data_IF_157949009008
#
_entry.id   IF_157949009008
#
_cell.length_a   1.000
_cell.length_b   1.000
_cell.length_c   1.000
_cell.angle_alpha   90.00
_cell.angle_beta   90.00
_cell.angle_gamma   90.00
#
_symmetry.space_group_name_H-M   'P 1'
#
loop_
_entity.id
_entity.type
_entity.pdbx_description
1 polymer ?
#
# COMPACT_ATOMS: atom_id res chain seq x y z
N UNK A 1 2.09 22.72 14.75
CA UNK A 1 1.05 21.73 14.04
C UNK A 1 2.05 21.01 13.26
N UNK A 2 2.85 20.01 13.74
CA UNK A 2 4.09 19.18 13.03
C UNK A 2 3.36 17.88 11.77
N UNK A 3 3.57 17.97 10.68
CA UNK A 3 2.90 17.09 9.33
C UNK A 3 3.63 15.87 9.90
N UNK A 4 2.66 14.77 10.05
CA UNK A 4 3.23 13.55 10.61
C UNK A 4 3.14 13.16 9.21
N UNK A 5 4.47 13.13 8.98
CA UNK A 5 4.93 12.20 7.64
C UNK A 5 5.16 11.30 8.22
N UNK A 6 4.83 9.69 7.84
CA UNK A 6 4.96 8.82 8.08
C UNK A 6 6.08 8.18 6.54
N UNK A 7 7.19 8.83 6.70
CA UNK A 7 8.05 8.48 5.24
C UNK A 7 8.38 6.76 5.57
N UNK A 8 8.24 6.31 4.96
CA UNK A 8 8.63 4.31 5.19
C UNK A 8 10.15 4.77 4.35
N UNK A 9 10.88 4.14 5.34
CA UNK A 9 12.57 4.67 5.36
C UNK A 9 12.74 5.02 3.90
N UNK A 10 13.55 6.44 3.91
CA UNK A 10 13.88 6.77 2.24
C UNK A 10 14.82 6.06 1.65
N UNK A 11 14.80 4.70 0.97
CA UNK A 11 15.54 5.11 -0.51
C UNK A 11 14.61 5.91 -1.19
N UNK A 12 15.83 7.60 -0.92
CA UNK A 12 15.01 8.70 -1.52
C UNK A 12 14.49 8.55 -2.43
N UNK A 13 13.18 9.20 -2.45
CA UNK A 13 12.27 9.59 -3.46
C UNK A 13 11.02 10.28 -3.27
N UNK A 14 11.17 11.67 -3.66
CA UNK A 14 10.14 12.82 -4.16
C UNK A 14 9.04 11.85 -4.36
N UNK A 15 7.48 11.86 -3.66
CA UNK A 15 6.32 11.36 -3.87
C UNK A 15 5.77 12.08 -4.76
N UNK A 16 6.66 11.22 -6.13
CA UNK A 16 5.64 10.75 -7.57
C UNK A 16 5.83 9.08 -7.13
N UNK A 17 4.64 9.05 -7.89
CA UNK A 17 3.50 7.62 -7.72
C UNK A 17 4.18 7.25 -8.97
N UNK A 18 5.59 6.33 -8.50
CA UNK A 18 6.22 5.69 -9.51
C UNK A 18 5.60 4.25 -10.05
N UNK A 19 5.46 4.13 -11.70
CA UNK A 19 5.04 2.90 -12.02
C UNK A 19 5.84 1.81 -11.69
N UNK A 20 6.93 2.01 -11.31
CA UNK A 20 7.43 0.62 -10.76
C UNK A 20 7.41 0.11 -9.43
N UNK A 21 6.67 0.74 -8.95
CA UNK A 21 6.70 0.35 -7.38
C UNK A 21 5.70 -1.14 -7.24
N UNK A 22 4.98 -1.18 -8.41
CA UNK A 22 4.39 -2.73 -8.90
C UNK A 22 4.68 -4.05 -9.36
N UNK A 23 5.86 -3.61 -10.13
CA UNK A 23 7.13 -4.36 -11.10
C UNK A 23 7.65 -4.87 -10.16
N UNK A 24 8.18 -3.89 -9.50
CA UNK A 24 9.12 -4.48 -8.27
C UNK A 24 8.85 -5.18 -7.32
N UNK A 25 7.53 -4.80 -6.63
CA UNK A 25 7.20 -5.79 -5.49
C UNK A 25 6.29 -7.37 -6.12
N UNK A 26 6.16 -7.10 -7.56
CA UNK A 26 6.03 -8.92 -8.33
C UNK A 26 7.12 -9.60 -8.46
N UNK A 27 8.41 -9.02 -8.44
CA UNK A 27 9.77 -9.49 -9.35
C UNK A 27 10.50 -9.85 -7.81
N UNK A 28 10.17 -9.00 -6.40
CA UNK A 28 10.73 -9.32 -5.43
C UNK A 28 10.15 -10.73 -5.08
N UNK A 29 8.79 -10.18 -4.84
CA UNK A 29 7.84 -11.70 -4.68
C UNK A 29 8.48 -13.01 -4.94
N UNK A 30 8.47 -12.63 -6.74
CA UNK A 30 9.15 -13.95 -7.46
C UNK A 30 10.04 -14.67 -7.17
N UNK A 31 11.49 -13.75 -6.54
CA UNK A 31 12.91 -14.00 -6.19
C UNK A 31 12.96 -14.69 -4.74
N UNK A 32 12.10 -14.19 -4.17
CA UNK A 32 11.97 -14.67 -2.74
C UNK A 32 10.93 -14.94 -1.75
N UNK A 33 10.12 -15.43 -2.54
CA UNK A 33 8.86 -15.99 -2.15
C UNK A 33 8.81 -17.33 -1.05
N UNK A 34 9.61 -18.39 -1.21
CA UNK A 34 9.90 -19.27 -0.64
C UNK A 34 10.34 -18.85 0.91
N UNK A 35 11.77 -18.23 0.98
CA UNK A 35 12.77 -17.86 1.19
C UNK A 35 11.81 -17.20 2.69
N UNK A 36 11.21 -15.85 2.17
CA UNK A 36 10.59 -15.10 3.32
C UNK A 36 9.45 -15.80 3.68
N UNK A 37 8.80 -17.12 2.81
CA UNK A 37 7.86 -17.77 3.75
C UNK A 37 8.27 -18.80 4.88
N UNK A 38 8.98 -19.54 4.46
CA UNK A 38 9.69 -20.13 5.34
C UNK A 38 10.53 -19.52 6.69
N UNK A 39 10.80 -18.30 6.93
CA UNK A 39 11.59 -17.53 7.52
C UNK A 39 10.04 -17.01 8.40
N UNK A 40 9.28 -16.28 7.93
CA UNK A 40 8.22 -15.40 8.48
C UNK A 40 7.47 -16.19 9.24
N UNK A 41 6.95 -17.58 9.01
CA UNK A 41 6.64 -19.26 9.48
C UNK A 41 7.67 -19.63 10.39
N UNK A 42 8.67 -18.97 10.97
CA UNK A 42 9.60 -19.48 11.79
C UNK A 42 9.63 -18.39 13.12
N UNK A 43 9.27 -17.47 12.11
CA UNK A 43 9.17 -16.49 13.55
C UNK A 43 7.94 -16.38 14.45
N UNK A 44 7.85 -15.73 15.71
CA UNK A 44 7.16 -15.63 16.76
C UNK A 44 6.74 -13.90 16.77
N UNK A 45 5.83 -13.85 17.46
CA UNK A 45 4.90 -12.59 17.26
C UNK A 45 6.13 -11.16 17.22
N UNK A 46 7.33 -11.69 18.33
CA UNK A 46 7.75 -10.33 18.88
C UNK A 46 8.85 -10.27 17.56
N UNK A 47 9.43 -11.10 16.94
CA UNK A 47 10.36 -11.12 16.03
C UNK A 47 9.34 -10.43 14.74
N UNK A 48 8.48 -10.67 14.35
CA UNK A 48 7.28 -10.49 13.39
C UNK A 48 7.58 -8.62 13.54
N UNK A 49 6.81 -8.74 14.94
CA UNK A 49 6.75 -6.60 15.36
C UNK A 49 8.02 -6.31 15.15
N UNK A 50 9.38 -7.12 15.45
CA UNK A 50 10.33 -6.16 15.13
C UNK A 50 10.66 -6.10 13.70
N UNK A 51 10.68 -7.23 12.69
CA UNK A 51 10.18 -6.44 11.56
C UNK A 51 9.42 -5.65 11.01
N UNK A 52 8.65 -5.30 11.27
CA UNK A 52 7.67 -4.16 10.90
C UNK A 52 8.09 -2.98 11.78
N UNK A 53 8.60 -2.98 12.45
CA UNK A 53 8.83 -1.77 13.28
C UNK A 53 10.42 -1.20 12.68
N UNK A 54 11.12 -2.29 12.43
CA UNK A 54 12.40 -2.13 11.38
C UNK A 54 12.07 -1.08 9.81
N UNK A 55 11.32 -1.46 9.41
CA UNK A 55 10.24 -1.11 8.10
C UNK A 55 10.15 0.19 8.21
N UNK A 56 9.72 0.77 9.76
CA UNK A 56 8.88 2.03 9.85
C UNK A 56 9.92 3.39 10.44
N UNK A 57 9.59 4.39 9.78
CA UNK A 57 10.51 5.73 10.44
C UNK A 57 10.33 5.25 11.89
N UNK A 58 11.45 5.70 12.70
CA UNK A 58 11.40 5.89 13.96
C UNK A 58 10.77 4.05 14.56
N UNK A 59 10.86 3.66 13.86
CA UNK A 59 9.81 2.25 14.40
C UNK A 59 8.52 2.74 15.05
N UNK A 60 8.04 3.70 14.45
CA UNK A 60 6.47 3.93 14.61
C UNK A 60 5.74 3.21 13.65
N UNK A 61 4.57 2.43 14.45
CA UNK A 61 3.68 1.92 13.46
C UNK A 61 2.48 2.05 13.70
N UNK A 62 1.41 1.95 13.19
CA UNK A 62 -0.03 1.33 13.57
C UNK A 62 -0.25 0.54 14.99
N UNK A 63 -1.22 0.91 15.90
CA UNK A 63 -1.45 -0.16 16.40
C UNK A 63 -2.30 -1.43 16.30
N UNK A 64 -2.97 -0.54 15.49
CA UNK A 64 -4.19 -1.52 15.35
C UNK A 64 -4.87 -0.97 13.44
N UNK A 65 -5.90 -1.31 12.71
CA UNK A 65 -5.82 -0.91 11.45
C UNK A 65 -6.85 0.92 11.38
N UNK A 66 -7.63 0.89 13.08
CA UNK A 66 -8.17 2.08 12.85
C UNK A 66 -7.62 3.29 13.78
N UNK A 67 -6.11 2.84 14.13
CA UNK A 67 -5.71 4.04 15.33
C UNK A 67 -4.84 5.14 14.24
N UNK A 68 -5.70 6.14 15.15
CA UNK A 68 -5.47 7.34 14.61
C UNK A 68 -4.54 8.23 15.36
N UNK A 69 -3.78 7.63 16.19
CA UNK A 69 -2.58 8.13 16.60
C UNK A 69 -1.45 8.88 15.35
N UNK A 70 -1.25 8.32 14.41
CA UNK A 70 -0.36 8.96 13.15
C UNK A 70 -1.16 9.69 12.47
N UNK A 71 -1.90 10.23 13.14
CA UNK A 71 -2.91 11.14 11.92
C UNK A 71 -4.00 10.21 10.99
N UNK A 72 -3.56 10.40 9.91
CA UNK A 72 -4.45 9.92 8.97
C UNK A 72 -3.57 8.76 7.77
N UNK A 73 -2.39 8.56 8.37
CA UNK A 73 -1.60 7.65 7.85
C UNK A 73 -2.70 6.22 7.99
N UNK A 74 -3.48 5.74 8.82
CA UNK A 74 -4.80 4.38 8.97
C UNK A 74 -5.60 4.35 7.63
N UNK A 75 -5.66 5.55 6.76
CA UNK A 75 -6.43 6.04 5.70
C UNK A 75 -5.61 5.11 4.91
N UNK A 76 -4.59 4.82 4.96
CA UNK A 76 -3.68 4.38 3.69
C UNK A 76 -2.78 3.42 3.49
N UNK A 77 -2.58 2.70 5.31
CA UNK A 77 -1.63 1.68 5.30
C UNK A 77 -2.22 0.24 6.36
N UNK A 78 -3.62 0.69 6.25
CA UNK A 78 -4.46 0.12 7.81
C UNK A 78 -3.78 -1.30 7.83
N UNK A 79 -3.22 -2.30 7.20
CA UNK A 79 -3.25 -3.25 7.34
C UNK A 79 -1.15 -3.67 7.71
N UNK A 80 -0.42 -2.17 7.85
CA UNK A 80 0.74 -2.17 8.34
C UNK A 80 0.50 -2.02 9.52
N UNK A 81 0.05 -2.62 10.72
CA UNK A 81 0.13 -2.68 12.19
C UNK A 81 0.16 -4.40 12.62
N UNK A 82 0.91 -4.69 13.66
CA UNK A 82 1.60 -5.32 14.53
C UNK A 82 0.15 -6.53 14.79
N UNK A 83 -0.82 -5.74 15.09
CA UNK A 83 -2.30 -6.68 15.79
C UNK A 83 -2.43 -7.39 14.43
N UNK A 84 -2.45 -7.08 13.17
CA UNK A 84 -2.77 -8.06 11.81
C UNK A 84 -1.57 -8.64 11.25
N UNK A 85 -0.73 -8.24 11.61
CA UNK A 85 0.98 -8.89 10.67
C UNK A 85 1.81 -9.72 11.64
N UNK A 86 1.71 -9.16 13.10
CA UNK A 86 2.27 -10.34 13.93
C UNK A 86 1.44 -11.85 14.15
N UNK A 87 0.48 -11.71 14.29
CA UNK A 87 -1.04 -12.72 14.44
C UNK A 87 -0.34 -14.08 13.29
N UNK A 88 0.30 -14.94 14.34
CA UNK A 88 0.32 -16.17 13.81
C UNK A 88 -0.55 -16.91 12.89
N UNK A 89 -1.82 -16.66 13.45
CA UNK A 89 -2.46 -17.80 12.84
C UNK A 89 -3.70 -17.32 11.77
N UNK A 90 -3.21 -16.41 11.24
CA UNK A 90 -4.32 -15.86 9.95
C UNK A 90 -3.12 -15.54 8.58
N UNK A 91 -2.20 -15.95 8.91
CA UNK A 91 -0.95 -16.11 7.54
C UNK A 91 -0.79 -14.20 6.49
N UNK A 92 -1.70 -13.87 7.82
CA UNK A 92 -1.90 -12.38 6.80
C UNK A 92 -1.02 -11.68 6.47
N UNK A 93 -0.07 -11.54 6.61
CA UNK A 93 1.06 -10.57 5.85
C UNK A 93 1.27 -11.69 4.63
N UNK A 94 1.47 -13.22 4.54
CA UNK A 94 1.13 -13.72 3.20
C UNK A 94 0.49 -13.71 2.70
N UNK A 95 -0.80 -13.70 2.82
CA UNK A 95 -1.99 -13.48 1.83
C UNK A 95 -1.91 -11.71 1.51
N UNK A 96 -1.52 -11.16 1.98
CA UNK A 96 -1.34 -10.13 1.91
C UNK A 96 -0.52 -9.62 0.59
N UNK A 97 1.05 -10.22 0.86
CA UNK A 97 1.68 -10.26 -0.28
C UNK A 97 1.65 -10.74 -1.38
N UNK A 98 0.84 -11.89 -1.55
CA UNK A 98 0.14 -12.90 -2.30
C UNK A 98 -0.75 -12.51 -3.22
N UNK A 99 -1.48 -11.50 -2.62
CA UNK A 99 -3.04 -10.85 -3.67
C UNK A 99 -2.50 -9.75 -3.94
N UNK A 100 -1.04 -9.02 -3.56
CA UNK A 100 -0.56 -7.78 -3.82
C UNK A 100 0.32 -7.92 -5.54
N UNK A 101 0.86 -9.30 -5.27
CA UNK A 101 1.92 -9.59 -6.22
C UNK A 101 0.99 -9.97 -7.39
N UNK A 102 0.11 -10.54 -7.42
CA UNK A 102 -0.60 -11.40 -8.33
C UNK A 102 -1.82 -10.95 -9.10
N UNK A 103 -2.71 -9.87 -8.43
CA UNK A 103 -3.67 -9.25 -8.75
C UNK A 103 -3.55 -7.86 -9.70
N UNK A 104 -4.33 -7.50 -10.33
CA UNK A 104 -3.97 -6.29 -10.87
C UNK A 104 -4.41 -5.05 -9.79
N UNK A 105 -3.83 -3.79 -10.36
CA UNK A 105 -3.92 -2.79 -9.68
C UNK A 105 -6.01 -1.86 -9.59
N UNK A 106 -6.24 -2.14 -10.94
CA UNK A 106 -7.64 -2.48 -11.02
C UNK A 106 -8.32 -3.55 -10.49
N UNK A 107 -7.95 -5.06 -10.00
CA UNK A 107 -8.76 -5.88 -9.61
C UNK A 107 -8.71 -5.34 -7.80
N UNK A 108 -6.98 -5.03 -7.85
CA UNK A 108 -7.45 -4.90 -6.45
C UNK A 108 -8.20 -3.37 -5.54
N UNK A 109 -8.45 -2.48 -6.60
CA UNK A 109 -8.91 -1.33 -6.86
C UNK A 109 -10.70 -1.96 -6.21
N UNK A 110 -11.44 -2.65 -7.54
CA UNK A 110 -12.26 -3.04 -7.62
C UNK A 110 -12.77 -4.13 -6.29
N UNK A 111 -12.35 -4.99 -5.60
CA UNK A 111 -12.42 -5.61 -5.16
C UNK A 111 -12.23 -5.00 -3.61
N UNK A 112 -10.97 -4.25 -3.42
CA UNK A 112 -10.54 -3.74 -1.63
C UNK A 112 -9.82 -5.04 -1.03
N UNK A 113 -9.28 -4.41 -0.37
CA UNK A 113 -8.41 -5.85 0.74
C UNK A 113 -9.11 -6.01 1.92
N UNK A 114 -10.40 -5.77 1.84
CA UNK A 114 -12.01 -6.34 3.02
C UNK A 114 -13.44 -6.23 2.20
N UNK A 115 -13.51 -6.15 0.90
CA UNK A 115 -14.62 -6.22 0.31
C UNK A 115 -15.39 -5.13 0.16
N UNK A 116 -14.88 -3.86 0.95
CA UNK A 116 -15.79 -2.41 0.07
C UNK A 116 -15.21 -1.07 0.00
N UNK A 117 -15.26 -0.30 -0.85
CA UNK A 117 -14.65 0.87 -1.79
C UNK A 117 -13.69 1.44 -0.56
N UNK A 118 -12.91 0.92 -0.60
CA UNK A 118 -11.61 1.60 0.67
C UNK A 118 -11.47 3.35 0.22
N UNK A 119 -12.81 4.17 -0.48
CA UNK A 119 -12.20 5.46 -0.29
C UNK A 119 -13.56 5.87 0.12
N UNK A 120 -14.60 6.44 0.20
CA UNK A 120 -15.43 6.65 1.12
C UNK A 120 -15.35 7.85 1.90
N UNK A 121 -14.21 8.03 2.51
CA UNK A 121 -13.79 8.50 3.53
C UNK A 121 -12.43 9.80 3.56
N UNK A 122 -12.01 9.32 2.05
CA UNK A 122 -10.89 10.53 1.82
C UNK A 122 -11.11 11.93 1.07
N UNK A 123 -10.67 12.74 1.54
CA UNK A 123 -11.32 13.96 1.47
C UNK A 123 -10.26 14.99 1.00
N UNK A 124 -9.78 15.11 -0.46
CA UNK A 124 -8.52 16.01 0.22
C UNK A 124 -9.39 17.97 -0.08
N UNK A 125 -9.09 18.30 0.49
CA UNK A 125 -9.27 20.44 0.47
C UNK A 125 -9.08 20.62 -0.86
N UNK A 126 -7.94 20.04 -1.55
CA UNK A 126 -7.43 20.62 -2.95
C UNK A 126 -8.85 20.23 -4.00
N UNK A 127 -9.16 21.54 -4.62
CA UNK A 127 -10.03 21.58 -5.58
C UNK A 127 -9.14 21.34 -6.68
N UNK A 128 -9.12 20.11 -7.71
CA UNK A 128 -8.87 20.46 -9.18
C UNK A 128 -10.26 20.76 -10.11
N UNK A 129 -10.48 22.13 -10.51
CA UNK A 129 -12.04 22.00 -11.49
C UNK A 129 -11.63 21.46 -12.28
N UNK A 130 -12.41 21.03 -12.86
CA UNK A 130 -12.54 19.97 -14.35
C UNK A 130 -11.52 18.58 -14.50
N UNK A 131 -10.67 18.55 -13.32
CA UNK A 131 -9.54 17.51 -13.43
C UNK A 131 -10.21 15.73 -12.79
N UNK A 132 -9.83 15.23 -13.49
CA UNK A 132 -10.40 13.72 -13.36
C UNK A 132 -9.66 12.65 -13.38
N UNK A 133 -9.68 11.49 -12.62
CA UNK A 133 -8.88 10.36 -12.81
C UNK A 133 -9.70 9.35 -13.38
N UNK A 134 -9.44 8.24 -14.29
CA UNK A 134 -9.42 7.27 -14.85
C UNK A 134 -9.38 5.91 -14.02
N UNK A 135 -9.91 5.20 -14.04
CA UNK A 135 -9.76 3.24 -12.76
C UNK A 135 -10.60 2.71 -13.84
N UNK A 136 -10.14 1.91 -15.24
CA UNK A 136 -10.30 1.51 -15.72
C UNK A 136 -10.04 -0.08 -15.99
N UNK A 137 -8.25 -0.30 -16.38
CA UNK A 137 -7.65 -1.00 -16.65
C UNK A 137 -5.95 -0.46 -16.41
N UNK A 138 -4.99 -1.74 -16.49
CA UNK A 138 -3.82 -1.28 -16.01
C UNK A 138 -3.39 -0.26 -16.94
N UNK A 139 -3.80 0.28 -18.39
CA UNK A 139 -3.26 1.56 -19.14
C UNK A 139 -3.61 2.43 -18.71
N UNK A 140 -4.85 2.61 -18.26
CA UNK A 140 -5.73 3.90 -18.02
C UNK A 140 -5.78 4.28 -16.32
N UNK A 141 -5.47 3.23 -15.72
CA UNK A 141 -5.37 3.26 -13.84
C UNK A 141 -4.77 4.30 -13.79
N UNK A 142 -5.60 5.35 -13.04
CA UNK A 142 -4.87 6.56 -12.46
C UNK A 142 -4.58 7.07 -13.44
N UNK A 143 -5.00 7.47 -14.43
CA UNK A 143 -4.54 8.20 -15.93
C UNK A 143 -5.41 9.52 -15.26
N UNK A 144 -4.79 10.66 -15.38
CA UNK A 144 -5.21 11.81 -15.14
C UNK A 144 -5.95 12.43 -16.79
N UNK A 145 -6.95 13.40 -16.43
CA UNK A 145 -7.21 13.85 -17.51
C UNK A 145 -8.78 15.12 -17.37
N UNK A 146 -8.40 16.02 -18.00
CA UNK A 146 -9.31 17.76 -17.27
C UNK A 146 -10.07 17.77 -18.86
N UNK A 147 -11.50 17.73 -18.02
CA UNK A 147 -12.58 18.16 -19.21
C UNK A 147 -12.33 19.75 -19.60
N UNK A 148 -12.73 19.90 -20.98
CA UNK A 148 -12.65 21.54 -21.61
C UNK A 148 -14.58 21.91 -20.93
N UNK A 149 -14.41 23.33 -21.29
CA UNK A 149 -15.58 24.36 -20.78
C UNK A 149 -16.94 23.70 -21.53
N UNK A 150 -16.95 23.42 -22.78
CA UNK A 150 -17.91 23.20 -23.66
C UNK A 150 -18.57 21.79 -23.71
N UNK A 151 -18.36 21.12 -22.61
CA UNK A 151 -18.65 19.71 -23.61
C UNK A 151 -20.00 19.28 -22.55
N UNK A 152 -21.15 19.50 -22.92
CA UNK A 152 -22.25 18.84 -22.44
C UNK A 152 -22.44 16.98 -23.32
N UNK A 153 -22.00 17.00 -24.47
CA UNK A 153 -21.77 15.69 -24.89
C UNK A 153 -20.63 15.01 -24.90
N UNK A 154 -19.30 15.25 -24.42
CA UNK A 154 -18.40 14.56 -23.63
C UNK A 154 -18.90 13.55 -22.13
N UNK A 155 -19.57 14.84 -21.53
CA UNK A 155 -19.68 14.14 -20.04
C UNK A 155 -21.07 13.12 -20.07
N UNK A 156 -21.68 12.48 -21.00
CA UNK A 156 -22.60 11.53 -21.31
C UNK A 156 -21.92 10.11 -21.50
N UNK A 157 -21.17 10.21 -22.32
CA UNK A 157 -20.59 8.98 -22.20
C UNK A 157 -19.72 8.74 -21.00
N UNK A 158 -19.83 9.44 -20.08
CA UNK A 158 -18.60 9.23 -19.26
C UNK A 158 -19.52 9.07 -17.72
N UNK A 159 -21.06 9.76 -17.69
CA UNK A 159 -21.95 9.52 -16.81
C UNK A 159 -22.06 8.25 -15.94
N UNK A 160 -22.29 7.38 -16.50
CA UNK A 160 -22.10 5.85 -15.91
C UNK A 160 -20.61 5.21 -15.15
N UNK A 161 -19.44 5.75 -15.68
CA UNK A 161 -18.14 5.85 -15.13
C UNK A 161 -18.24 6.41 -13.50
N UNK A 162 -18.71 7.62 -13.31
CA UNK A 162 -18.46 8.27 -12.14
C UNK A 162 -19.70 7.63 -10.88
N UNK A 163 -20.96 7.10 -10.58
CA UNK A 163 -21.40 6.31 -9.55
C UNK A 163 -20.73 5.36 -9.53
N UNK A 164 -20.08 4.43 -11.08
CA UNK A 164 -19.35 3.22 -10.20
C UNK A 164 -17.95 3.62 -9.78
N UNK A 165 -17.03 4.28 -10.27
CA UNK A 165 -16.07 5.10 -9.09
C UNK A 165 -14.96 4.63 -10.04
N UNK A 166 -14.90 4.39 -11.74
CA UNK A 166 -14.76 3.98 -12.76
C UNK A 166 -13.61 5.66 -13.23
N UNK A 167 -14.55 6.91 -12.62
CA UNK A 167 -13.68 8.07 -12.79
C UNK A 167 -14.26 8.84 -11.51
N UNK A 168 -13.41 9.34 -11.35
CA UNK A 168 -13.36 10.42 -10.02
C UNK A 168 -12.62 11.81 -10.16
N UNK A 169 -12.77 12.85 -9.80
CA UNK A 169 -11.93 14.08 -9.32
C UNK A 169 -10.75 13.60 -8.93
N UNK A 170 -9.71 14.36 -9.81
CA UNK A 170 -8.55 13.77 -9.43
C UNK A 170 -7.84 13.97 -7.90
N UNK A 171 -8.62 14.67 -6.93
CA UNK A 171 -8.03 15.00 -5.67
C UNK A 171 -7.96 13.45 -4.99
N UNK A 172 -9.39 12.83 -5.21
CA UNK A 172 -10.03 11.37 -5.08
C UNK A 172 -8.68 10.34 -5.50
N UNK A 173 -8.37 10.39 -6.87
CA UNK A 173 -7.83 9.57 -7.81
C UNK A 173 -5.82 9.67 -7.03
N UNK A 174 -5.51 10.61 -6.78
CA UNK A 174 -4.59 10.62 -6.15
C UNK A 174 -4.17 10.24 -4.68
N UNK A 175 -5.65 10.19 -3.63
CA UNK A 175 -5.38 9.32 -2.56
C UNK A 175 -5.82 7.58 -2.80
N UNK A 176 -6.49 7.22 -3.92
CA UNK A 176 -6.55 5.89 -4.22
C UNK A 176 -5.49 5.54 -4.81
N UNK A 177 -4.65 6.55 -5.20
CA UNK A 177 -3.06 6.05 -5.89
C UNK A 177 -2.25 5.55 -4.78
N UNK A 178 -2.10 6.82 -3.66
CA UNK A 178 -1.34 6.39 -2.27
C UNK A 178 -1.72 5.56 -1.59
N UNK A 179 -3.14 4.74 -1.55
CA UNK A 179 -3.82 3.58 -0.90
C UNK A 179 -3.00 2.35 -1.36
N UNK A 180 -2.40 2.29 -2.65
CA UNK A 180 -2.09 1.44 -3.11
C UNK A 180 -0.90 1.34 -3.13
N UNK A 181 -0.24 2.82 -3.17
CA UNK A 181 1.40 2.80 -3.36
C UNK A 181 2.18 2.02 -1.95
N UNK A 182 1.10 3.02 -0.81
CA UNK A 182 2.13 2.84 0.45
C UNK A 182 2.02 1.32 0.92
N UNK A 183 1.10 0.86 0.92
CA UNK A 183 0.97 -0.43 1.82
C UNK A 183 1.81 -1.66 0.99
N UNK A 184 1.84 -1.08 -0.45
CA UNK A 184 2.82 -2.28 -1.72
C UNK A 184 4.31 -1.86 -1.37
N UNK A 185 4.64 -0.87 -1.10
CA UNK A 185 5.96 -0.36 -0.47
C UNK A 185 6.39 -0.73 1.03
N UNK A 186 5.55 -0.76 1.63
CA UNK A 186 5.49 -1.04 2.58
C UNK A 186 5.90 -2.67 3.02
N UNK A 187 5.26 -3.45 2.23
CA UNK A 187 5.38 -4.94 1.91
C UNK A 187 6.76 -5.32 1.54
N UNK A 188 7.39 -4.71 0.39
CA UNK A 188 8.57 -4.32 -0.46
C UNK A 188 9.43 -4.42 1.01
N UNK A 189 9.78 -3.64 1.29
CA UNK A 189 10.70 -2.74 3.03
C UNK A 189 10.61 -3.90 3.63
N UNK A 190 9.25 -3.94 4.08
CA UNK A 190 9.17 -5.68 5.04
C UNK A 190 10.02 -6.84 4.99
N UNK A 191 9.74 -7.41 3.64
CA UNK A 191 9.97 -8.29 2.61
C UNK A 191 11.71 -8.09 3.12
N UNK A 192 12.42 -7.23 2.88
CA UNK A 192 13.54 -7.12 2.58
C UNK A 192 14.53 -7.19 4.24
N UNK A 193 13.40 -6.63 5.06
CA UNK A 193 13.71 -6.68 6.50
C UNK A 193 13.56 -8.18 7.28
N UNK A 194 12.96 -9.04 6.78
CA UNK A 194 12.96 -10.11 6.79
C UNK A 194 13.64 -10.89 6.85
N UNK A 195 13.90 -11.02 5.12
CA UNK A 195 15.87 -11.62 4.62
C UNK A 195 16.64 -11.17 6.09
N UNK A 196 16.97 -10.12 6.20
CA UNK A 196 18.17 -8.90 6.66
C UNK A 196 18.04 -9.90 8.02
N UNK A 197 16.90 -9.41 8.81
CA UNK A 197 16.61 -10.13 10.27
C UNK A 197 17.19 -11.97 9.86
N UNK A 198 16.63 -12.54 9.14
CA UNK A 198 17.36 -13.84 9.37
C UNK A 198 18.98 -14.25 9.40
N UNK A 199 19.35 -13.17 8.30
CA UNK A 199 21.45 -12.78 8.55
C UNK A 199 21.27 -12.67 9.68
N UNK A 200 21.02 -11.98 10.72
CA UNK A 200 21.31 -11.19 11.84
C UNK A 200 21.21 -12.58 12.97
N UNK A 201 19.87 -13.18 12.86
CA UNK A 201 19.83 -14.51 13.89
C UNK A 201 20.91 -15.60 13.31
N UNK A 202 21.35 -15.72 12.19
CA UNK A 202 22.12 -16.59 11.94
C UNK A 202 23.53 -16.55 12.25
N UNK A 203 24.00 -14.93 12.39
CA UNK A 203 25.55 -14.53 12.85
C UNK A 203 25.50 -14.43 14.21
N UNK A 204 24.40 -14.53 14.92
CA UNK A 204 24.42 -14.24 16.59
C UNK A 204 24.50 -15.87 16.67
N UNK A 205 23.62 -16.69 16.37
CA UNK A 205 23.93 -18.40 16.49
C UNK A 205 25.10 -19.11 16.18
N UNK A 206 26.22 -18.31 15.43
CA UNK A 206 27.36 -18.78 15.03
C UNK A 206 28.66 -18.37 16.03
N UNK A 207 28.37 -16.92 16.73
CA UNK A 207 29.28 -16.76 17.81
C UNK A 207 29.13 -17.20 19.04
N UNK A 208 28.19 -18.00 18.84
CA UNK A 208 28.69 -19.51 20.21
C UNK A 208 28.86 -20.63 20.05
N UNK A 209 29.26 -20.73 18.78
CA UNK A 209 29.92 -21.96 18.67
C UNK A 209 31.44 -22.11 18.97
#
# INVERSE_FOLDING_TARGET
MTDGHMVIRPAGLRATFSPLVKPTASEKHKKHEAATEMLWQSFDATERTACLRASAVEGVVLRHPTDVSLGEVYKFIPECNPRDIADSELDFLLNLKWNRANTSLFQQYCEGDRGGPAHQGLRRIQTFDKCFALFLDENQYGQPFRMRDDMNEVTAPLMPAVPAGLCVPQSRGELILLGQFYPTQCLVILIDDILDESSRTRANKGIFK
#
